data_IF_894469579089
#
_entry.id   IF_894469579089
#
_cell.length_a   1.000
_cell.length_b   1.000
_cell.length_c   1.000
_cell.angle_alpha   90.00
_cell.angle_beta   90.00
_cell.angle_gamma   90.00
#
_symmetry.space_group_name_H-M   'P 1'
#
loop_
_entity.id
_entity.type
_entity.pdbx_description
1 polymer ?
#
# COMPACT_ATOMS: atom_id res chain seq x y z
N UNK A 1 9.49 13.82 -6.81
CA UNK A 1 8.67 12.95 -7.47
C UNK A 1 7.64 12.94 -8.08
N UNK A 2 6.29 13.18 -6.48
CA UNK A 2 5.12 13.30 -6.38
C UNK A 2 5.00 14.59 -5.48
N UNK A 3 4.75 15.54 -5.79
CA UNK A 3 4.27 16.39 -4.65
C UNK A 3 2.58 17.00 -4.68
N UNK A 4 2.29 16.74 -3.45
CA UNK A 4 0.64 17.03 -3.27
C UNK A 4 0.41 18.27 -2.28
N UNK A 5 0.52 19.42 -2.82
CA UNK A 5 0.54 20.90 -1.92
C UNK A 5 -1.09 21.41 -1.99
N UNK A 6 -1.28 21.29 -0.44
CA UNK A 6 -2.17 21.58 -0.06
C UNK A 6 -4.12 20.96 -0.81
N UNK A 7 -3.87 19.71 -1.11
CA UNK A 7 -5.13 19.31 -2.13
C UNK A 7 -6.36 19.05 -1.22
N UNK A 8 -7.29 19.90 -1.59
CA UNK A 8 -8.92 19.27 -0.99
C UNK A 8 -9.57 18.84 -2.16
N UNK A 9 -10.71 18.28 -1.67
CA UNK A 9 -11.14 17.93 -2.38
C UNK A 9 -12.90 17.02 -1.51
N UNK A 10 -13.70 17.79 -2.44
CA UNK A 10 -14.93 17.96 -1.69
C UNK A 10 -16.12 16.93 -2.98
N UNK A 11 -16.84 16.18 -2.76
CA UNK A 11 -18.06 15.96 -3.52
C UNK A 11 -19.35 16.27 -3.01
N UNK A 12 -20.59 16.77 -3.88
CA UNK A 12 -21.65 17.18 -3.84
C UNK A 12 -22.82 16.09 -4.13
N UNK A 13 -23.49 15.52 -2.95
CA UNK A 13 -24.75 14.65 -2.98
C UNK A 13 -25.75 15.32 -2.86
N UNK A 14 -26.56 16.06 -3.64
CA UNK A 14 -27.26 17.36 -3.28
C UNK A 14 -26.80 18.08 -2.40
N UNK A 15 -27.35 18.97 -1.34
CA UNK A 15 -27.37 19.68 -0.55
C UNK A 15 -25.97 19.34 0.27
N UNK A 16 -25.62 18.12 0.56
CA UNK A 16 -24.76 17.24 1.32
C UNK A 16 -23.19 17.69 1.02
N UNK A 17 -22.63 18.57 1.56
CA UNK A 17 -21.08 18.08 1.07
C UNK A 17 -20.13 17.20 1.55
N UNK A 18 -19.91 16.54 1.04
CA UNK A 18 -18.34 15.68 1.77
C UNK A 18 -17.33 15.51 1.42
N UNK A 19 -16.64 15.93 2.77
CA UNK A 19 -14.75 16.86 2.40
C UNK A 19 -14.18 15.27 2.49
N UNK A 20 -13.76 14.62 0.86
CA UNK A 20 -13.22 13.13 1.06
C UNK A 20 -11.55 13.76 1.08
N UNK A 21 -10.96 14.86 1.06
CA UNK A 21 -9.57 15.50 1.23
C UNK A 21 -9.61 16.35 1.77
N UNK A 22 -8.46 16.66 2.96
CA UNK A 22 -8.69 18.47 3.76
C UNK A 22 -7.39 18.56 3.88
N UNK A 23 -6.99 19.58 2.93
CA UNK A 23 -5.38 19.80 3.46
C UNK A 23 -4.46 19.44 3.30
N UNK A 24 -4.49 18.08 2.09
CA UNK A 24 -3.47 17.25 2.30
C UNK A 24 -2.13 17.62 1.67
N UNK A 25 -0.86 17.66 2.38
CA UNK A 25 0.12 17.88 2.02
C UNK A 25 1.43 17.14 2.46
N UNK A 26 1.54 16.26 0.95
CA UNK A 26 2.43 14.94 1.01
C UNK A 26 3.77 15.23 -0.40
N UNK A 27 4.88 14.43 0.04
CA UNK A 27 6.05 14.25 -0.84
C UNK A 27 6.67 13.17 -0.94
N UNK A 28 6.85 12.68 -1.97
CA UNK A 28 7.25 10.80 -2.09
C UNK A 28 8.48 11.54 -2.93
N UNK A 29 10.00 10.93 -2.85
CA UNK A 29 10.76 11.05 -3.48
C UNK A 29 10.71 9.69 -4.65
N UNK A 30 11.46 10.08 -5.43
CA UNK A 30 11.98 9.38 -6.73
C UNK A 30 12.50 7.97 -6.17
N UNK A 31 12.09 7.02 -6.97
CA UNK A 31 12.75 5.57 -6.75
C UNK A 31 11.68 4.92 -5.05
N UNK A 32 10.73 5.66 -4.56
CA UNK A 32 10.68 5.35 -3.31
C UNK A 32 9.24 4.31 -3.57
N UNK A 33 9.21 3.54 -2.55
CA UNK A 33 7.89 2.88 -2.69
C UNK A 33 7.19 3.49 -1.08
N UNK A 34 6.12 4.15 -1.41
CA UNK A 34 5.13 5.07 -0.25
C UNK A 34 4.44 4.34 -0.31
N UNK A 35 3.58 3.79 1.23
CA UNK A 35 2.23 3.32 1.47
C UNK A 35 1.49 4.42 1.92
N UNK A 36 0.38 4.34 1.35
CA UNK A 36 -1.01 5.45 2.09
C UNK A 36 -2.01 4.68 2.86
N UNK A 37 -2.10 4.44 3.68
CA UNK A 37 -3.18 3.48 4.93
C UNK A 37 -4.01 4.52 5.83
N UNK A 38 -5.25 3.73 5.55
CA UNK A 38 -6.37 4.22 5.80
C UNK A 38 -7.50 3.33 6.39
N UNK A 39 -8.49 3.82 7.45
CA UNK A 39 -9.79 3.21 6.91
C UNK A 39 -10.62 2.91 5.72
N UNK A 40 -11.31 2.50 6.19
CA UNK A 40 -12.58 2.22 4.68
C UNK A 40 -13.02 3.91 4.91
N UNK A 41 -13.35 4.25 3.67
CA UNK A 41 -13.68 5.84 3.60
C UNK A 41 -12.95 6.92 3.58
N UNK A 42 -11.30 6.98 4.39
CA UNK A 42 -10.65 7.36 5.07
C UNK A 42 -10.12 8.44 3.61
N UNK A 43 -10.27 8.23 2.47
CA UNK A 43 -9.98 9.10 1.48
C UNK A 43 -8.93 8.65 0.48
N UNK A 44 -8.26 7.72 0.37
CA UNK A 44 -7.19 6.59 -0.12
C UNK A 44 -7.07 6.74 -1.70
N UNK A 45 -8.47 6.54 -1.74
CA UNK A 45 -8.78 6.08 -3.09
C UNK A 45 -9.01 7.81 -4.16
N UNK A 46 -9.40 8.55 -3.12
CA UNK A 46 -9.72 9.93 -3.82
C UNK A 46 -8.65 10.48 -4.10
N UNK A 47 -7.18 9.97 -2.99
CA UNK A 47 -5.96 10.56 -2.95
C UNK A 47 -5.44 10.12 -4.46
N UNK A 48 -5.46 8.99 -4.32
CA UNK A 48 -4.62 8.35 -5.70
C UNK A 48 -5.37 8.68 -7.02
N UNK A 49 -6.84 9.08 -6.98
CA UNK A 49 -7.58 9.23 -8.10
C UNK A 49 -7.02 10.67 -8.60
N UNK A 50 -6.51 11.73 -7.73
CA UNK A 50 -6.32 13.12 -7.64
C UNK A 50 -5.01 12.88 -8.16
N UNK A 51 -3.94 12.40 -8.09
CA UNK A 51 -2.48 12.06 -8.42
C UNK A 51 -2.59 11.81 -10.07
N UNK A 52 -3.49 10.90 -10.73
CA UNK A 52 -3.20 10.90 -11.67
C UNK A 52 -4.64 11.97 -12.61
N UNK A 53 -5.30 12.58 -11.98
CA UNK A 53 -6.13 13.40 -12.48
C UNK A 53 -7.43 12.64 -12.47
N UNK A 54 -7.90 11.58 -12.00
CA UNK A 54 -9.20 11.02 -12.59
C UNK A 54 -10.29 11.59 -11.82
N UNK A 55 -9.58 12.13 -10.92
CA UNK A 55 -10.27 13.09 -9.94
C UNK A 55 -9.58 14.65 -9.88
N UNK A 56 -10.32 15.39 -10.21
CA UNK A 56 -9.80 16.63 -10.19
C UNK A 56 -10.03 17.06 -8.61
N UNK A 57 -9.09 17.77 -7.88
CA UNK A 57 -8.92 18.62 -6.59
C UNK A 57 -9.84 19.75 -7.22
N UNK A 58 -10.51 19.95 -5.79
CA UNK A 58 -11.24 21.13 -5.86
C UNK A 58 -10.40 22.36 -5.62
N UNK A 59 -9.32 21.84 -4.95
CA UNK A 59 -8.07 23.34 -4.30
C UNK A 59 -6.54 22.30 -4.44
N UNK A 60 -6.05 23.26 -4.27
CA UNK A 60 -4.74 22.85 -3.89
C UNK A 60 -3.91 22.40 -5.56
N UNK A 61 -2.64 21.88 -5.76
CA UNK A 61 -1.72 21.13 -6.35
C UNK A 61 -1.11 19.84 -6.58
N UNK A 62 -0.92 18.83 -7.74
CA UNK A 62 -0.87 17.94 -8.07
C UNK A 62 0.32 18.24 -9.01
N UNK A 63 1.68 17.87 -8.69
CA UNK A 63 3.12 17.50 -9.32
C UNK A 63 3.47 16.71 -9.34
N UNK A 64 4.26 16.04 -10.88
CA UNK A 64 4.48 14.51 -10.94
C UNK A 64 4.95 14.81 -11.95
N UNK A 65 6.51 14.61 -11.46
CA UNK A 65 7.99 14.65 -12.48
C UNK A 65 8.34 16.11 -12.99
N UNK A 66 7.96 17.16 -11.53
CA UNK A 66 8.53 18.51 -11.87
C UNK A 66 7.17 19.40 -12.82
N UNK A 67 5.98 18.26 -13.17
CA UNK A 67 4.56 19.18 -13.91
C UNK A 67 3.39 18.82 -13.03
N UNK A 68 3.04 20.27 -13.08
CA UNK A 68 1.76 20.77 -12.27
C UNK A 68 0.82 20.05 -13.02
N UNK A 69 -0.23 19.14 -12.84
CA UNK A 69 -1.59 18.25 -13.46
C UNK A 69 -2.63 19.00 -13.28
N UNK A 70 -2.80 20.38 -12.42
CA UNK A 70 -3.77 20.74 -12.08
C UNK A 70 -4.03 21.85 -12.82
N UNK A 71 -3.07 22.41 -13.70
CA UNK A 71 -3.03 23.59 -14.95
C UNK A 71 -2.81 22.97 -16.04
N UNK A 72 -2.88 21.24 -16.90
CA UNK A 72 -2.57 20.95 -17.85
C UNK A 72 -4.48 21.14 -18.61
N UNK A 73 -4.32 21.48 -19.52
CA UNK A 73 -5.11 21.00 -20.66
C UNK A 73 -5.74 19.54 -20.91
N UNK A 74 -6.68 19.35 -21.05
CA UNK A 74 -6.95 17.68 -21.35
C UNK A 74 -6.10 16.98 -22.40
N UNK A 75 -5.54 17.48 -23.70
CA UNK A 75 -4.30 17.16 -24.49
C UNK A 75 -2.74 16.48 -23.63
N UNK A 76 -2.80 17.76 -23.44
CA UNK A 76 -1.41 17.59 -22.14
C UNK A 76 -1.84 16.99 -21.14
N UNK A 77 -2.76 17.01 -20.16
CA UNK A 77 -3.22 15.61 -19.31
C UNK A 77 -2.91 14.50 -19.46
N UNK A 78 -3.59 13.85 -20.61
CA UNK A 78 -3.19 13.02 -21.66
C UNK A 78 -1.67 12.43 -21.49
N UNK A 79 -1.14 13.00 -22.67
CA UNK A 79 0.02 12.93 -22.31
C UNK A 79 1.00 12.67 -21.26
N UNK A 80 0.63 13.43 -20.58
CA UNK A 80 1.39 13.43 -18.63
C UNK A 80 1.02 12.17 -18.46
N UNK A 81 -0.19 11.39 -18.48
CA UNK A 81 -0.67 10.35 -17.39
C UNK A 81 0.19 9.42 -18.51
N UNK A 82 0.99 9.30 -19.29
CA UNK A 82 1.48 8.46 -20.13
C UNK A 82 3.02 7.88 -19.34
N UNK A 83 3.31 8.76 -18.38
CA UNK A 83 4.44 8.67 -17.40
C UNK A 83 4.21 8.16 -16.37
N UNK A 84 2.38 7.87 -16.28
CA UNK A 84 2.15 7.52 -14.98
C UNK A 84 0.72 5.78 -15.47
N UNK A 85 1.71 5.41 -14.54
CA UNK A 85 1.02 3.48 -14.70
C UNK A 85 -0.22 3.54 -13.56
N UNK A 86 -1.18 2.78 -13.82
CA UNK A 86 -2.02 2.87 -12.80
C UNK A 86 -2.40 1.37 -12.65
N UNK A 87 -2.45 0.82 -10.99
CA UNK A 87 -3.33 -0.41 -11.10
C UNK A 87 -3.96 -0.56 -10.59
N UNK A 88 -5.45 -1.11 -10.85
CA UNK A 88 -6.58 -0.88 -10.06
C UNK A 88 -7.16 -2.17 -8.86
N UNK A 89 -7.91 -2.15 -8.67
CA UNK A 89 -8.41 -2.78 -7.39
C UNK A 89 -9.29 -4.18 -8.20
N UNK A 90 -9.63 -4.03 -8.86
CA UNK A 90 -10.11 -4.69 -9.90
C UNK A 90 -9.93 -5.32 -11.21
N UNK A 91 -8.74 -5.12 -11.17
CA UNK A 91 -7.37 -5.42 -12.36
C UNK A 91 -7.91 -4.59 -13.58
N UNK A 92 -8.89 -4.60 -14.17
CA UNK A 92 -9.43 -3.92 -15.35
C UNK A 92 -9.13 -4.30 -16.84
N UNK A 93 -8.74 -5.60 -16.92
CA UNK A 93 -8.79 -5.91 -18.08
C UNK A 93 -9.87 -6.07 -18.91
N UNK A 94 -9.31 -6.11 -20.80
CA UNK A 94 -10.37 -6.31 -21.56
C UNK A 94 -10.66 -7.79 -21.67
N UNK A 95 -11.57 -8.00 -21.14
CA UNK A 95 -12.42 -9.77 -21.66
C UNK A 95 -12.18 -9.85 -22.82
N UNK A 96 -12.39 -8.84 -23.91
CA UNK A 96 -12.37 -9.30 -25.59
C UNK A 96 -11.14 -9.51 -26.25
N UNK A 97 -10.06 -8.87 -25.41
CA UNK A 97 -8.68 -9.48 -25.67
C UNK A 97 -7.67 -9.90 -25.09
N UNK A 98 -7.10 -10.76 -25.81
CA UNK A 98 -5.70 -11.38 -24.96
C UNK A 98 -5.05 -10.62 -24.02
N UNK A 99 -4.25 -11.59 -23.19
CA UNK A 99 -3.01 -11.20 -22.53
C UNK A 99 -2.52 -10.22 -23.09
N UNK A 100 -1.60 -10.56 -24.37
CA UNK A 100 -0.55 -9.54 -24.91
C UNK A 100 -1.83 -8.17 -26.00
N UNK A 101 -3.01 -8.41 -26.19
CA UNK A 101 -3.65 -6.92 -26.52
C UNK A 101 -3.63 -6.30 -25.67
N UNK A 102 -3.79 -6.79 -24.23
CA UNK A 102 -4.47 -6.40 -23.00
C UNK A 102 -2.41 -5.12 -22.76
N UNK A 103 -1.73 -5.86 -22.29
CA UNK A 103 -0.42 -5.30 -22.25
C UNK A 103 -0.32 -4.05 -23.24
N UNK A 104 -0.33 -4.44 -24.54
CA UNK A 104 -0.54 -3.33 -26.07
C UNK A 104 -1.07 -2.45 -26.37
N UNK A 105 -2.12 -2.38 -25.30
CA UNK A 105 -3.30 -1.43 -25.51
C UNK A 105 -2.69 0.20 -25.38
N UNK A 106 -1.83 0.72 -24.48
CA UNK A 106 -1.12 1.48 -23.86
C UNK A 106 -0.46 2.08 -25.15
N UNK A 107 0.41 1.27 -25.76
CA UNK A 107 1.29 1.80 -26.34
C UNK A 107 0.51 1.82 -28.27
N UNK A 108 -0.43 0.96 -28.52
CA UNK A 108 -1.40 0.89 -29.48
C UNK A 108 -2.23 2.63 -29.76
N UNK A 109 -2.86 3.03 -28.38
CA UNK A 109 -3.56 4.72 -28.17
C UNK A 109 -2.28 5.04 -27.72
N UNK A 110 -1.01 5.19 -28.17
CA UNK A 110 0.05 6.19 -28.11
C UNK A 110 0.59 6.28 -29.25
N UNK A 111 -0.07 5.16 -30.42
CA UNK A 111 0.53 5.08 -31.91
C UNK A 111 1.53 4.12 -32.18
N UNK A 112 2.25 3.86 -31.81
CA UNK A 112 3.50 2.48 -31.94
C UNK A 112 3.60 2.05 -32.62
N UNK A 113 4.71 1.73 -33.27
CA UNK A 113 5.12 1.06 -34.28
C UNK A 113 4.50 -0.77 -33.92
N UNK A 114 3.96 -1.29 -34.79
CA UNK A 114 3.81 -3.35 -34.43
C UNK A 114 5.02 -3.56 -33.86
N UNK A 115 5.91 -3.33 -34.74
CA UNK A 115 7.86 -3.97 -34.44
C UNK A 115 7.82 -3.40 -32.45
N UNK A 116 7.61 -2.38 -32.45
CA UNK A 116 8.14 -2.06 -30.89
C UNK A 116 7.02 -2.48 -29.85
N UNK A 117 5.64 -2.57 -30.41
CA UNK A 117 4.58 -3.01 -29.44
C UNK A 117 5.16 -4.56 -29.33
N UNK A 118 5.14 -5.21 -30.50
CA UNK A 118 6.21 -6.58 -30.48
C UNK A 118 6.86 -7.11 -29.35
N UNK A 119 8.08 -6.29 -29.57
CA UNK A 119 9.22 -6.16 -28.61
C UNK A 119 8.88 -6.12 -26.87
N UNK A 120 8.39 -4.56 -26.79
CA UNK A 120 8.15 -4.25 -25.69
C UNK A 120 7.34 -5.42 -24.76
N UNK A 121 5.97 -5.59 -25.05
CA UNK A 121 4.98 -6.60 -25.33
C UNK A 121 5.83 -7.89 -24.40
N UNK A 122 6.64 -8.55 -25.58
CA UNK A 122 7.38 -9.52 -25.18
C UNK A 122 8.32 -9.60 -23.70
N UNK A 123 8.96 -8.18 -23.67
CA UNK A 123 10.07 -8.48 -22.80
C UNK A 123 9.00 -7.90 -21.17
N UNK A 124 7.80 -7.19 -21.55
CA UNK A 124 7.35 -7.37 -20.00
C UNK A 124 6.31 -8.95 -19.66
N UNK A 125 6.24 -9.51 -20.57
CA UNK A 125 5.35 -10.45 -20.50
C UNK A 125 6.69 -11.27 -19.69
N UNK A 126 7.71 -11.41 -20.26
CA UNK A 126 8.89 -11.93 -19.38
C UNK A 126 9.38 -12.10 -18.37
N UNK A 127 9.06 -10.45 -17.93
CA UNK A 127 9.48 -9.79 -16.97
C UNK A 127 8.28 -10.14 -15.70
N UNK A 128 7.03 -10.14 -15.86
CA UNK A 128 5.82 -10.76 -15.30
C UNK A 128 5.53 -12.20 -14.95
N UNK A 129 6.34 -12.66 -15.89
CA UNK A 129 6.28 -14.52 -15.75
C UNK A 129 5.52 -15.15 -16.72
N UNK A 130 4.85 -14.45 -17.65
CA UNK A 130 3.69 -14.98 -18.34
C UNK A 130 3.81 -15.01 -19.87
N UNK A 131 4.97 -15.08 -20.51
CA UNK A 131 5.24 -15.36 -21.68
C UNK A 131 4.49 -16.51 -22.26
N UNK A 132 4.09 -17.83 -21.33
CA UNK A 132 3.27 -18.68 -22.00
C UNK A 132 1.67 -18.43 -22.17
N UNK A 133 1.61 -17.50 -21.35
CA UNK A 133 -0.58 -17.35 -21.63
C UNK A 133 -0.19 -16.14 -22.17
N UNK A 134 0.41 -15.38 -23.39
CA UNK A 134 0.21 -14.05 -24.40
C UNK A 134 -0.88 -14.31 -25.02
N UNK A 135 -1.43 -15.44 -25.64
CA UNK A 135 -2.54 -16.10 -26.41
C UNK A 135 -3.53 -16.22 -25.58
N UNK A 136 -3.82 -16.20 -24.23
CA UNK A 136 -4.75 -16.50 -23.66
C UNK A 136 -5.67 -15.40 -23.42
N UNK A 137 -7.11 -15.59 -23.08
CA UNK A 137 -8.04 -14.41 -22.64
C UNK A 137 -8.13 -14.54 -21.16
N UNK A 138 -8.22 -12.82 -20.43
CA UNK A 138 -8.39 -12.66 -18.37
C UNK A 138 -9.22 -14.20 -18.20
N UNK A 139 -10.37 -14.88 -18.63
CA UNK A 139 -11.44 -15.42 -18.56
C UNK A 139 -10.71 -16.73 -18.07
N UNK A 140 -9.51 -17.09 -18.88
CA UNK A 140 -8.73 -18.25 -18.48
C UNK A 140 -7.64 -18.39 -17.63
N UNK A 141 -7.59 -17.23 -16.72
CA UNK A 141 -6.25 -16.71 -15.49
C UNK A 141 -7.23 -16.84 -14.67
N UNK A 142 -6.05 -17.28 -13.40
CA UNK A 142 -6.03 -17.00 -11.79
C UNK A 142 -6.04 -15.24 -11.90
N UNK A 143 -6.45 -15.16 -10.25
CA UNK A 143 -6.46 -13.86 -9.97
C UNK A 143 -4.65 -13.01 -10.07
N UNK A 144 -4.27 -14.11 -9.92
CA UNK A 144 -2.44 -13.69 -9.78
C UNK A 144 -2.09 -13.17 -10.87
N UNK A 145 -2.45 -14.11 -11.85
CA UNK A 145 -2.20 -13.70 -13.50
C UNK A 145 -2.88 -12.99 -14.16
N UNK A 146 -4.65 -12.44 -13.47
CA UNK A 146 -4.17 -11.56 -14.23
C UNK A 146 -3.60 -10.03 -13.46
N UNK A 147 -3.74 -10.00 -12.14
CA UNK A 147 -2.69 -9.15 -11.66
C UNK A 147 -1.33 -8.78 -12.17
N UNK A 148 -0.91 -9.72 -12.52
CA UNK A 148 0.50 -9.77 -13.50
C UNK A 148 0.52 -8.85 -14.59
N UNK A 149 -0.81 -9.50 -15.79
CA UNK A 149 -1.02 -8.85 -16.97
C UNK A 149 -0.95 -7.28 -16.31
N UNK A 150 -2.53 -6.96 -15.44
CA UNK A 150 -2.29 -5.58 -15.16
C UNK A 150 -1.41 -4.67 -15.17
N UNK A 151 -0.13 -5.52 -13.82
CA UNK A 151 1.23 -4.87 -14.11
C UNK A 151 2.11 -4.63 -14.76
N UNK A 152 2.26 -5.80 -15.68
CA UNK A 152 2.74 -5.58 -17.64
C UNK A 152 2.27 -4.31 -18.25
N UNK A 153 0.72 -4.10 -18.13
CA UNK A 153 0.00 -3.05 -18.70
C UNK A 153 0.37 -1.97 -18.12
N UNK A 154 0.26 -1.59 -16.98
CA UNK A 154 0.54 -0.32 -16.57
C UNK A 154 2.02 0.41 -16.56
N UNK A 155 2.97 -1.31 -16.84
CA UNK A 155 4.51 -0.65 -17.48
C UNK A 155 4.57 -0.31 -19.13
N UNK A 156 3.67 -0.58 -19.55
CA UNK A 156 4.27 -0.69 -21.60
C UNK A 156 4.30 0.62 -21.90
N UNK A 157 4.06 1.85 -21.08
CA UNK A 157 4.66 2.93 -21.37
C UNK A 157 5.96 3.78 -21.34
N UNK A 158 6.62 3.16 -20.61
CA UNK A 158 7.89 3.24 -19.40
C UNK A 158 7.05 4.34 -18.25
N UNK A 159 6.57 4.08 -17.75
CA UNK A 159 6.22 5.25 -16.23
C UNK A 159 7.65 5.56 -15.56
N UNK A 160 6.95 6.73 -15.19
CA UNK A 160 8.16 6.86 -13.93
C UNK A 160 7.08 7.12 -12.52
N UNK A 161 6.17 6.99 -12.23
CA UNK A 161 5.43 6.61 -11.22
C UNK A 161 3.89 5.59 -11.33
N UNK A 162 4.24 4.66 -10.68
CA UNK A 162 3.22 3.47 -10.49
C UNK A 162 1.89 3.78 -9.23
N UNK A 163 0.97 3.80 -9.94
CA UNK A 163 0.12 4.17 -8.79
C UNK A 163 -0.88 2.55 -8.70
N UNK A 164 -1.07 2.08 -7.37
CA UNK A 164 -1.91 1.24 -6.95
C UNK A 164 -3.17 1.08 -6.22
N UNK A 165 -3.71 1.23 -6.41
CA UNK A 165 -5.19 1.16 -5.93
C UNK A 165 -5.43 -0.21 -5.00
N UNK A 166 -5.25 -0.63 -3.72
CA UNK A 166 -5.57 -1.76 -3.36
C UNK A 166 -5.44 -3.44 -4.94
N UNK A 167 -4.32 -3.07 -5.03
CA UNK A 167 -3.32 -3.51 -5.89
C UNK A 167 -3.76 -5.47 -5.60
N UNK A 168 -3.77 -5.86 -4.15
CA UNK A 168 -3.51 -7.55 -3.85
C UNK A 168 -4.68 -7.27 -2.89
N UNK A 169 -5.98 -6.85 -2.51
CA UNK A 169 -7.16 -6.84 -1.95
C UNK A 169 -7.85 -8.17 -1.81
N UNK A 170 -7.44 -8.90 -3.47
CA UNK A 170 -8.59 -9.74 -4.47
C UNK A 170 -7.95 -11.11 -4.10
N UNK A 171 -6.81 -10.76 -3.68
CA UNK A 171 -5.75 -12.22 -3.96
C UNK A 171 -5.54 -13.10 -2.69
N UNK A 172 -5.34 -13.92 -2.79
CA UNK A 172 -4.89 -14.95 -1.14
C UNK A 172 -3.47 -14.39 -0.81
N UNK A 173 -3.05 -15.01 0.30
CA UNK A 173 -2.21 -14.50 1.34
C UNK A 173 -0.45 -14.91 0.26
N UNK A 174 -0.52 -16.14 -0.12
CA UNK A 174 0.59 -16.89 -0.91
C UNK A 174 0.66 -15.60 -2.35
N UNK A 175 -0.61 -15.51 -3.18
CA UNK A 175 -0.22 -14.87 -4.42
C UNK A 175 -0.08 -13.24 -4.21
N UNK A 176 -0.37 -13.01 -2.98
CA UNK A 176 -0.54 -11.09 -2.40
C UNK A 176 1.53 -11.17 -2.06
N UNK A 177 1.84 -11.78 -1.42
CA UNK A 177 3.22 -11.97 -1.64
C UNK A 177 4.05 -12.47 -2.21
N UNK A 178 3.90 -13.27 -3.68
CA UNK A 178 4.46 -13.01 -4.91
C UNK A 178 4.28 -11.76 -5.87
N UNK A 179 3.08 -11.09 -5.71
CA UNK A 179 2.95 -9.56 -6.24
C UNK A 179 3.63 -8.83 -5.64
N UNK A 180 3.63 -8.66 -4.82
CA UNK A 180 4.57 -7.68 -3.93
C UNK A 180 6.02 -7.86 -3.98
N UNK A 181 6.46 -8.42 -4.08
CA UNK A 181 7.89 -8.99 -4.63
C UNK A 181 7.85 -8.67 -5.83
N UNK A 182 7.46 -9.13 -6.64
CA UNK A 182 7.57 -8.58 -8.11
C UNK A 182 7.39 -6.85 -8.14
N UNK A 183 6.78 -6.19 -7.26
CA UNK A 183 6.44 -4.64 -7.70
C UNK A 183 7.99 -4.36 -6.78
N UNK A 184 8.53 -5.16 -5.68
CA UNK A 184 9.68 -4.30 -4.97
C UNK A 184 10.34 -4.76 -5.90
N UNK A 185 10.81 -5.90 -6.56
CA UNK A 185 11.90 -6.35 -7.82
C UNK A 185 12.23 -5.00 -9.25
N UNK A 186 10.22 -4.84 -9.61
CA UNK A 186 10.35 -3.97 -10.53
C UNK A 186 10.77 -2.32 -10.00
N UNK A 187 10.62 -1.65 -8.95
CA UNK A 187 10.89 -0.68 -8.44
C UNK A 187 12.67 -0.49 -8.41
N UNK A 188 13.04 -1.98 -8.08
CA UNK A 188 14.44 -2.22 -8.03
C UNK A 188 15.45 -1.49 -9.09
N UNK A 189 14.84 -2.44 -10.32
CA UNK A 189 15.16 -2.49 -11.51
C UNK A 189 15.05 -1.24 -12.40
N UNK A 190 13.73 -0.38 -12.50
CA UNK A 190 13.55 0.58 -12.77
C UNK A 190 13.88 1.49 -12.19
N UNK A 191 14.18 1.57 -11.00
CA UNK A 191 14.10 3.33 -10.16
C UNK A 191 12.54 3.40 -10.31
N UNK A 192 11.74 2.65 -10.06
CA UNK A 192 10.27 3.22 -10.45
C UNK A 192 10.07 3.86 -9.06
N UNK A 193 8.97 5.16 -9.43
CA UNK A 193 8.48 5.78 -7.86
C UNK A 193 7.17 4.66 -7.52
N UNK A 194 6.45 4.11 -6.69
CA UNK A 194 5.24 3.90 -6.25
C UNK A 194 4.38 4.14 -5.40
N UNK A 195 3.11 4.71 -5.57
CA UNK A 195 2.11 5.24 -4.29
C UNK A 195 1.25 3.41 -4.31
N UNK A 196 1.56 3.31 -3.55
CA UNK A 196 0.46 2.16 -2.68
C UNK A 196 -0.42 2.12 -2.09
N UNK A 197 -1.72 1.93 -2.06
CA UNK A 197 -2.89 2.31 -1.70
C UNK A 197 -3.78 0.99 -0.80
N UNK A 198 -3.45 0.51 0.47
CA UNK A 198 -3.89 -0.33 1.14
C UNK A 198 -4.55 -0.11 2.68
N UNK A 199 -4.92 -0.89 3.29
CA UNK A 199 -5.65 -1.16 4.24
C UNK A 199 -4.97 -2.39 5.31
N UNK A 200 -4.21 -2.97 4.68
CA UNK A 200 -3.38 -3.61 4.98
C UNK A 200 -2.22 -3.73 5.50
N UNK A 201 -1.52 -3.66 6.69
CA UNK A 201 -0.69 -3.33 7.27
C UNK A 201 0.52 -4.00 6.57
N UNK A 202 0.30 -5.51 6.80
CA UNK A 202 1.75 -6.25 6.66
C UNK A 202 1.78 -6.04 4.98
N UNK A 203 0.89 -5.68 3.82
CA UNK A 203 1.70 -5.10 2.94
C UNK A 203 2.74 -3.70 2.59
N UNK A 204 2.30 -2.83 3.68
CA UNK A 204 2.71 -1.66 3.95
C UNK A 204 4.53 -2.24 4.80
N UNK A 205 4.63 -2.90 5.51
CA UNK A 205 5.30 -3.91 6.34
C UNK A 205 6.94 -4.57 5.32
N UNK A 206 5.65 -5.20 3.61
CA UNK A 206 6.90 -6.06 3.24
C UNK A 206 7.87 -5.41 2.11
N UNK A 207 6.98 -4.01 1.56
CA UNK A 207 7.89 -3.65 0.27
C UNK A 207 7.68 -1.97 0.65
N UNK A 208 6.86 -1.53 1.65
CA UNK A 208 7.35 0.53 1.28
C UNK A 208 8.62 0.84 2.61
N UNK A 209 8.86 1.99 1.91
CA UNK A 209 10.43 2.67 2.67
C UNK A 209 9.18 3.84 3.63
N UNK A 210 8.33 4.20 2.96
CA UNK A 210 7.85 5.11 3.98
C UNK A 210 6.39 5.04 3.96
N UNK A 211 5.41 5.43 5.03
CA UNK A 211 4.40 5.68 4.96
C UNK A 211 3.27 6.24 5.65
N UNK A 212 2.03 7.22 5.16
CA UNK A 212 1.04 8.12 5.50
C UNK A 212 0.08 7.33 5.95
N UNK A 213 -0.63 8.25 7.03
CA UNK A 213 -1.73 7.55 8.14
C UNK A 213 -2.56 8.79 7.53
N UNK A 214 -3.63 7.77 6.97
CA UNK A 214 -5.02 9.06 6.78
C UNK A 214 -5.85 8.82 7.81
N UNK A 215 -6.71 10.08 8.06
CA UNK A 215 -8.28 9.80 8.73
C UNK A 215 -9.04 10.56 8.37
N UNK A 216 -9.88 10.13 8.24
CA UNK A 216 -10.77 11.68 7.93
C UNK A 216 -11.05 12.30 7.02
N UNK A 217 -10.00 11.90 6.06
CA UNK A 217 -9.36 12.84 4.83
C UNK A 217 -8.52 13.78 5.12
N UNK A 218 -7.74 14.02 5.70
CA UNK A 218 -6.57 14.36 6.79
C UNK A 218 -5.07 13.21 6.97
N UNK A 219 -3.87 14.29 6.45
CA UNK A 219 -3.10 13.50 6.77
C UNK A 219 -2.73 13.24 8.45
N UNK A 220 -2.60 12.05 8.72
CA UNK A 220 -2.77 12.13 10.27
C UNK A 220 -0.99 11.93 11.13
N UNK A 221 -0.59 10.92 9.87
CA UNK A 221 0.79 10.97 10.19
C UNK A 221 1.75 10.30 9.20
N UNK A 222 3.23 10.68 9.32
CA UNK A 222 4.12 9.93 7.81
C UNK A 222 5.04 9.77 8.69
N UNK A 223 6.04 8.79 8.39
CA UNK A 223 7.58 8.77 8.44
C UNK A 223 8.03 7.25 7.64
N UNK A 224 9.50 6.92 8.35
CA UNK A 224 9.75 5.85 7.16
C UNK A 224 8.87 4.51 8.02
N UNK A 225 8.59 3.34 7.49
CA UNK A 225 7.70 2.37 8.04
C UNK A 225 8.60 1.81 9.14
N UNK A 226 9.55 2.05 9.49
CA UNK A 226 10.31 1.43 11.24
C UNK A 226 10.11 2.76 12.26
N UNK A 227 9.96 3.64 11.92
CA UNK A 227 9.55 5.27 12.64
C UNK A 227 8.30 4.81 13.26
N UNK A 228 6.79 4.82 12.19
CA UNK A 228 5.69 4.52 12.26
C UNK A 228 5.61 3.49 13.37
N UNK A 229 6.21 2.12 13.13
CA UNK A 229 6.11 0.77 13.79
C UNK A 229 6.69 1.13 15.40
N UNK A 230 7.65 1.58 15.35
CA UNK A 230 8.87 1.66 16.35
C UNK A 230 7.95 2.85 17.43
N UNK A 231 7.70 4.09 16.75
CA UNK A 231 7.94 5.41 17.46
C UNK A 231 6.00 5.85 17.03
N UNK A 232 5.05 5.15 17.18
CA UNK A 232 3.97 5.62 16.56
C UNK A 232 3.18 6.64 17.67
N UNK A 233 3.39 8.29 17.00
CA UNK A 233 2.59 9.34 17.74
C UNK A 233 1.07 9.59 17.76
N UNK A 234 0.36 8.83 16.67
CA UNK A 234 -0.79 9.47 17.26
C UNK A 234 -1.73 7.75 17.68
N UNK A 235 -3.02 8.25 18.07
CA UNK A 235 -4.04 7.00 18.04
C UNK A 235 -4.11 5.92 17.12
N UNK A 236 -4.21 6.38 16.19
CA UNK A 236 -4.99 5.86 15.05
C UNK A 236 -3.65 5.14 14.24
N UNK A 237 -2.68 5.72 14.44
CA UNK A 237 -1.20 4.54 13.93
C UNK A 237 -0.93 3.49 15.41
N UNK A 238 -1.45 3.75 16.04
CA UNK A 238 -1.58 2.85 17.59
C UNK A 238 -2.27 1.73 17.10
N UNK A 239 -3.53 2.32 16.46
CA UNK A 239 -4.68 0.90 16.09
C UNK A 239 -4.18 0.20 15.29
N UNK A 240 -3.46 0.76 13.85
CA UNK A 240 -2.94 0.56 12.86
C UNK A 240 -2.06 -1.10 13.36
N UNK A 241 -1.24 -0.30 14.14
CA UNK A 241 -0.16 -1.19 14.49
C UNK A 241 -0.80 -2.61 15.38
N UNK A 242 -1.50 -2.35 16.67
CA UNK A 242 -1.94 -3.41 17.05
C UNK A 242 -2.56 -3.99 16.17
N UNK A 243 -3.38 -3.92 14.93
CA UNK A 243 -4.38 -4.89 14.24
C UNK A 243 -2.74 -6.17 13.48
N UNK A 244 -1.65 -5.68 13.70
CA UNK A 244 -0.94 -6.25 12.78
C UNK A 244 -0.12 -7.67 13.77
N UNK A 245 -0.40 -7.25 15.00
CA UNK A 245 -0.12 -8.80 16.39
C UNK A 245 -1.10 -8.99 16.80
N UNK A 246 -0.82 -10.64 16.56
CA UNK A 246 -2.15 -11.61 17.36
C UNK A 246 -1.52 -10.95 18.56
N UNK A 247 -2.20 -10.41 19.40
CA UNK A 247 -2.49 -10.23 20.71
C UNK A 247 -3.55 -10.58 21.44
N UNK A 248 -4.53 -11.96 20.38
CA UNK A 248 -5.63 -12.45 21.12
C UNK A 248 -5.36 -12.90 22.77
N UNK A 249 -5.98 -13.27 23.48
CA UNK A 249 -5.71 -13.60 24.88
C UNK A 249 -6.17 -15.27 24.57
N UNK A 250 -5.52 -16.11 24.59
CA UNK A 250 -6.15 -17.31 24.61
C UNK A 250 -7.68 -17.73 24.85
N UNK A 251 -8.79 -18.38 24.48
CA UNK A 251 -9.74 -18.50 24.90
C UNK A 251 -10.17 -19.63 26.42
N UNK A 252 -9.14 -20.29 26.47
CA UNK A 252 -9.29 -20.76 27.51
C UNK A 252 -8.76 -19.95 28.85
N UNK A 253 -8.12 -18.73 28.65
CA UNK A 253 -7.97 -17.90 29.69
C UNK A 253 -9.20 -16.41 29.71
N UNK A 254 -9.87 -16.40 28.18
CA UNK A 254 -10.30 -14.70 28.28
C UNK A 254 -11.39 -15.39 29.00
N UNK A 255 -12.22 -16.81 29.22
CA UNK A 255 -13.80 -17.20 30.46
C UNK A 255 -12.96 -17.12 31.93
N UNK A 256 -11.86 -17.16 32.07
CA UNK A 256 -10.70 -17.23 33.57
C UNK A 256 -10.79 -15.50 34.27
N UNK A 257 -10.81 -14.49 33.31
CA UNK A 257 -10.66 -13.31 33.62
C UNK A 257 -11.75 -12.76 33.90
N UNK A 258 -11.15 -11.84 35.83
CA UNK A 258 -11.87 -11.41 36.53
C UNK A 258 -11.75 -10.07 36.33
N UNK A 259 -12.83 -8.87 36.42
CA UNK A 259 -12.53 -7.38 36.19
C UNK A 259 -11.75 -6.82 37.55
N UNK A 260 -11.79 -8.00 39.01
CA UNK A 260 -11.09 -7.59 39.68
C UNK A 260 -10.24 -8.58 40.47
N UNK A 261 -9.44 -7.92 41.29
CA UNK A 261 -8.61 -9.69 41.89
C UNK A 261 -9.28 -10.20 42.93
N UNK A 262 -9.31 -11.82 42.30
CA UNK A 262 -9.55 -12.56 43.15
C UNK A 262 -8.20 -13.34 44.45
N UNK A 263 -8.80 -13.54 45.40
CA UNK A 263 -7.92 -14.38 46.16
C UNK A 263 -7.44 -15.79 45.39
N UNK A 264 -6.07 -15.52 45.49
CA UNK A 264 -5.15 -16.71 44.65
C UNK A 264 -5.31 -16.74 43.24
N UNK A 265 -5.57 -15.56 42.99
CA UNK A 265 -5.34 -15.51 41.49
C UNK A 265 -4.22 -14.80 40.79
N UNK A 266 -3.60 -14.29 39.38
CA UNK A 266 -2.11 -13.98 39.17
C UNK A 266 -2.82 -12.96 37.87
N UNK A 267 -1.94 -11.75 38.26
CA UNK A 267 -2.15 -10.61 37.38
C UNK A 267 -1.94 -11.34 35.73
N UNK A 268 -3.17 -10.68 34.70
CA UNK A 268 -2.73 -11.08 33.42
C UNK A 268 -1.90 -9.63 32.77
N UNK A 269 -0.82 -9.23 32.20
CA UNK A 269 -0.09 -8.39 31.88
C UNK A 269 0.54 -8.52 30.61
N UNK A 270 0.00 -7.46 29.82
CA UNK A 270 0.45 -7.12 27.89
C UNK A 270 1.75 -6.31 28.45
N UNK A 271 2.90 -6.98 27.61
CA UNK A 271 3.79 -6.01 27.49
C UNK A 271 4.32 -5.72 25.71
N UNK A 272 4.00 -4.22 25.84
CA UNK A 272 4.70 -4.28 24.11
C UNK A 272 6.00 -3.45 24.34
N UNK A 273 6.82 -4.08 23.49
CA UNK A 273 8.40 -3.93 23.24
C UNK A 273 8.49 -3.32 21.94
N UNK A 274 9.11 -2.21 21.85
CA UNK A 274 9.78 -1.39 20.30
C UNK A 274 11.10 -1.24 20.80
N UNK A 275 12.06 -1.57 18.96
CA UNK A 275 13.56 -0.87 18.81
C UNK A 275 13.92 -1.73 19.80
N UNK A 276 15.36 -0.70 20.42
CA UNK A 276 15.89 -1.66 21.33
C UNK A 276 15.64 -2.47 22.54
N UNK A 277 14.56 -2.54 22.78
CA UNK A 277 13.68 -3.30 24.10
C UNK A 277 13.56 -4.72 23.75
N UNK A 278 13.16 -4.95 22.67
CA UNK A 278 12.56 -5.92 21.81
C UNK A 278 13.93 -7.27 22.27
N UNK A 279 15.07 -7.00 22.00
CA UNK A 279 16.42 -7.96 22.39
C UNK A 279 16.65 -7.62 23.46
N UNK A 280 16.62 -7.19 24.66
CA UNK A 280 17.00 -6.98 25.81
C UNK A 280 15.99 -7.94 26.57
N UNK A 281 16.43 -8.56 27.77
CA UNK A 281 16.30 -10.01 28.39
C UNK A 281 15.09 -9.48 29.39
N UNK A 282 14.09 -8.65 29.59
CA UNK A 282 13.58 -8.31 30.23
C UNK A 282 12.69 -8.56 31.09
N UNK A 283 12.25 -9.95 30.49
CA UNK A 283 11.08 -10.94 31.33
C UNK A 283 11.91 -11.29 32.55
N UNK A 284 13.56 -11.83 32.08
CA UNK A 284 14.34 -12.06 33.09
C UNK A 284 14.84 -11.42 34.40
N UNK A 285 15.31 -10.17 33.79
CA UNK A 285 15.72 -9.18 34.71
C UNK A 285 14.32 -8.73 35.55
N UNK A 286 13.10 -8.50 35.02
CA UNK A 286 11.91 -8.36 35.93
C UNK A 286 11.77 -9.55 37.05
N UNK A 287 11.98 -10.84 36.60
CA UNK A 287 10.85 -11.75 37.48
C UNK A 287 12.23 -11.82 38.50
N UNK A 288 14.14 -11.86 37.80
CA UNK A 288 15.00 -11.78 39.08
C UNK A 288 15.01 -10.61 39.90
N UNK A 289 14.36 -9.45 39.42
CA UNK A 289 14.37 -7.87 40.05
C UNK A 289 13.21 -8.23 41.43
N UNK A 290 12.38 -8.37 40.98
CA UNK A 290 11.21 -9.13 42.23
C UNK A 290 10.95 -9.91 42.43
N UNK A 291 11.78 -10.88 42.03
CA UNK A 291 11.83 -12.45 43.02
C UNK A 291 9.91 -12.88 42.97
N UNK A 292 9.80 -12.49 41.43
CA UNK A 292 8.12 -13.55 40.63
C UNK A 292 8.26 -14.30 39.43
N UNK A 293 7.76 -15.53 39.78
CA UNK A 293 7.57 -16.31 38.84
C UNK A 293 6.62 -15.33 37.60
N UNK A 294 6.67 -15.92 36.28
CA UNK A 294 6.68 -15.39 34.90
C UNK A 294 6.14 -16.42 34.06
N UNK A 295 4.86 -16.73 33.53
CA UNK A 295 4.53 -17.55 32.91
C UNK A 295 4.14 -16.75 31.48
N UNK A 296 4.66 -16.76 30.07
CA UNK A 296 4.65 -16.73 29.09
C UNK A 296 3.01 -17.12 28.27
N UNK A 297 2.19 -16.63 27.85
CA UNK A 297 0.88 -17.58 27.19
C UNK A 297 0.55 -17.07 25.86
N UNK A 298 1.33 -16.28 25.65
CA UNK A 298 1.02 -15.35 24.10
C UNK A 298 2.40 -14.42 23.88
N UNK A 299 3.19 -14.75 23.11
CA UNK A 299 4.04 -13.78 22.43
C UNK A 299 4.40 -14.12 21.02
N UNK A 300 4.10 -12.52 20.38
CA UNK A 300 4.51 -12.41 19.15
C UNK A 300 5.77 -11.46 18.74
N UNK A 301 6.32 -11.44 17.48
CA UNK A 301 7.63 -10.93 17.48
C UNK A 301 7.55 -10.39 15.80
N UNK A 302 7.53 -9.50 15.34
CA UNK A 302 7.13 -8.80 14.32
C UNK A 302 8.70 -7.81 13.96
N UNK A 303 8.88 -7.48 12.09
CA UNK A 303 9.48 -7.01 12.16
C UNK A 303 9.01 -5.62 10.51
N UNK A 304 9.62 -4.38 10.60
CA UNK A 304 8.85 -3.67 9.92
C UNK A 304 10.04 -2.30 9.71
N UNK A 305 10.48 -2.02 8.51
CA UNK A 305 11.88 -1.55 7.85
C UNK A 305 12.51 -1.44 9.22
N UNK A 306 13.88 -2.82 9.31
CA UNK A 306 14.44 -3.18 9.88
C UNK A 306 14.55 -3.15 11.01
N UNK A 307 12.97 -2.45 11.74
CA UNK A 307 12.68 -2.03 13.16
C UNK A 307 11.92 -3.61 13.63
N UNK A 308 12.30 -4.27 15.31
CA UNK A 308 11.78 -5.13 15.69
C UNK A 308 10.55 -4.60 16.86
N UNK A 309 9.68 -5.55 16.59
CA UNK A 309 8.24 -4.74 17.55
C UNK A 309 7.55 -6.14 18.20
N UNK A 310 6.86 -5.96 19.21
CA UNK A 310 6.38 -7.08 20.04
C UNK A 310 5.58 -7.06 21.06
#
# INVERSE_FOLDING_TARGET
>A
MIEIKSVNKVFYQGDKQIHALKDINLFIPQGTIFGVIGSSGAGKSTLIRCVNMLEKPTSGQVIVDGVDLTTLSNPQLCAARRNIGMIFQHFNLLSSRTVFENVALPLELAGQSQQHIETKVTELLTLVGLSEKRESYPANLSGGQKQRVAIARALASDPKVLLCDEATSALDPATTQSILELLKEINRQLNLTILLITHEMDVVKSICHEVAIIGGGELVEKGTVGDIFAHPKTELAHQFIRSTLDLSIPEDYQVRLQPTRVAGSYPLVRLEFTGATVDAPLMTQIARKYNIDVSILSSDLDYAGGVKFG
#
